data_IF_829389361203
#
_entry.id   IF_829389361203
#
_cell.length_a   1.000
_cell.length_b   1.000
_cell.length_c   1.000
_cell.angle_alpha   90.00
_cell.angle_beta   90.00
_cell.angle_gamma   90.00
#
_symmetry.space_group_name_H-M   'P 1'
#
loop_
_entity.id
_entity.type
_entity.pdbx_description
1 polymer ?
#
# COMPACT_ATOMS: atom_id res chain seq x y z
N UNK A 1 10.87 2.91 -19.71
CA UNK A 1 12.29 2.89 -18.65
C UNK A 1 12.52 1.62 -18.13
N UNK A 2 12.82 0.70 -18.03
CA UNK A 2 13.36 -1.08 -17.36
C UNK A 2 12.48 -0.73 -16.07
N UNK A 3 11.57 -1.76 -16.33
CA UNK A 3 10.67 -1.92 -14.60
C UNK A 3 11.15 -2.34 -13.71
N UNK A 4 12.50 -2.52 -13.56
CA UNK A 4 13.27 -3.53 -12.28
C UNK A 4 13.71 -2.25 -10.96
N UNK A 5 12.79 -3.73 -9.87
CA UNK A 5 13.00 -3.14 -8.29
C UNK A 5 14.20 -4.02 -7.90
N UNK A 6 15.19 -3.50 -7.30
CA UNK A 6 15.95 -4.25 -7.04
C UNK A 6 16.12 -4.55 -5.37
N UNK A 7 15.90 -5.69 -4.62
CA UNK A 7 15.20 -5.67 -3.64
C UNK A 7 16.72 -5.66 -2.09
N UNK A 8 17.91 -6.48 -2.87
CA UNK A 8 18.83 -6.16 -2.95
C UNK A 8 20.24 -6.49 -3.91
N UNK A 9 21.91 -7.17 -3.90
CA UNK A 9 22.41 -7.17 -5.01
C UNK A 9 22.16 -8.17 -5.62
N UNK A 10 21.49 -9.28 -5.04
CA UNK A 10 21.52 -10.92 -5.62
C UNK A 10 19.66 -10.94 -5.91
N UNK A 11 18.91 -10.31 -5.88
CA UNK A 11 17.89 -10.36 -6.33
C UNK A 11 16.89 -9.11 -6.44
N UNK A 12 16.22 -8.93 -7.63
CA UNK A 12 15.68 -8.03 -8.58
C UNK A 12 14.55 -8.57 -9.06
N UNK A 13 13.52 -7.85 -9.27
CA UNK A 13 12.09 -7.98 -9.58
C UNK A 13 12.15 -7.18 -11.10
N UNK A 14 11.67 -8.05 -12.44
CA UNK A 14 10.75 -7.02 -13.79
C UNK A 14 9.71 -6.78 -13.35
N UNK A 15 9.39 -5.93 -13.16
CA UNK A 15 7.72 -5.37 -13.56
C UNK A 15 7.49 -5.52 -15.06
N UNK A 16 7.91 -5.62 -15.96
CA UNK A 16 7.86 -6.31 -17.49
C UNK A 16 7.06 -7.08 -17.40
N UNK A 17 7.33 -8.18 -16.78
CA UNK A 17 6.73 -9.52 -16.47
C UNK A 17 5.44 -9.81 -15.81
N UNK A 18 4.67 -8.58 -15.28
CA UNK A 18 3.29 -8.98 -15.06
C UNK A 18 2.71 -7.74 -15.46
N UNK A 19 2.84 -6.81 -17.15
CA UNK A 19 2.22 -6.07 -17.63
C UNK A 19 0.72 -6.04 -17.83
N UNK A 20 0.82 -7.87 -18.35
CA UNK A 20 -0.51 -8.76 -18.65
C UNK A 20 -1.39 -8.56 -17.29
N UNK A 21 -0.74 -9.43 -16.14
CA UNK A 21 -1.71 -9.55 -14.86
C UNK A 21 -1.68 -8.79 -13.92
N UNK A 22 -0.97 -7.70 -13.93
CA UNK A 22 -1.02 -6.78 -12.32
C UNK A 22 0.29 -7.18 -11.57
N UNK A 23 1.29 -6.67 -11.28
CA UNK A 23 1.89 -7.22 -10.11
C UNK A 23 0.79 -7.64 -8.75
N UNK A 24 1.35 -8.72 -8.12
CA UNK A 24 1.02 -9.21 -6.76
C UNK A 24 2.30 -9.44 -6.31
N UNK A 25 2.76 -9.20 -4.81
CA UNK A 25 3.73 -9.43 -3.96
C UNK A 25 3.33 -9.53 -2.65
N UNK A 26 3.86 -10.97 -1.98
CA UNK A 26 4.07 -10.99 -0.98
C UNK A 26 4.92 -11.73 -0.03
N UNK A 27 5.50 -10.63 0.98
CA UNK A 27 6.78 -10.55 1.38
C UNK A 27 6.19 -12.19 3.13
N UNK A 28 6.92 -12.85 3.50
CA UNK A 28 6.40 -13.88 4.55
C UNK A 28 8.06 -14.01 4.96
N UNK A 29 7.72 -14.76 6.66
CA UNK A 29 9.35 -14.96 7.12
C UNK A 29 8.98 -14.62 8.42
N UNK A 30 9.50 -15.14 9.10
CA UNK A 30 9.55 -15.23 10.57
C UNK A 30 9.75 -13.73 11.30
N UNK A 31 9.66 -13.60 12.60
CA UNK A 31 10.33 -12.82 13.40
C UNK A 31 11.40 -11.99 13.07
N UNK A 32 12.28 -10.97 12.86
CA UNK A 32 13.82 -10.78 13.04
C UNK A 32 14.14 -11.21 11.39
N UNK A 33 13.40 -11.52 10.81
CA UNK A 33 13.78 -12.28 9.77
C UNK A 33 14.41 -10.77 8.07
N UNK A 34 14.21 -9.73 8.85
CA UNK A 34 14.26 -8.76 7.74
C UNK A 34 12.86 -7.95 6.70
N UNK A 35 11.48 -8.75 6.86
CA UNK A 35 10.39 -8.68 5.97
C UNK A 35 10.16 -7.29 6.13
N UNK A 36 10.07 -6.12 6.91
CA UNK A 36 10.17 -4.17 7.03
C UNK A 36 11.56 -3.96 5.75
N UNK A 37 12.76 -4.33 6.19
CA UNK A 37 13.63 -3.99 4.62
C UNK A 37 13.30 -4.82 3.64
N UNK A 38 12.94 -5.84 3.22
CA UNK A 38 12.62 -6.43 1.66
C UNK A 38 11.37 -5.48 1.69
N UNK A 39 10.49 -5.17 3.06
CA UNK A 39 9.57 -4.43 1.77
C UNK A 39 9.27 -3.40 1.64
N UNK A 40 10.33 -2.31 2.67
CA UNK A 40 10.57 -1.19 2.59
C UNK A 40 11.83 -1.01 0.83
N UNK A 41 12.68 -2.04 0.89
CA UNK A 41 13.35 -1.81 -0.73
C UNK A 41 12.36 -1.87 -1.86
N UNK A 42 11.18 -2.65 -1.50
CA UNK A 42 10.34 -3.04 -2.65
C UNK A 42 9.86 -1.59 -2.95
N UNK A 43 8.68 -1.15 -1.93
CA UNK A 43 8.35 0.03 -2.04
C UNK A 43 9.23 1.40 -2.39
N UNK A 44 10.23 1.64 -1.94
CA UNK A 44 11.40 2.31 -2.52
C UNK A 44 11.51 1.86 -4.21
N UNK A 45 11.70 1.28 -5.02
CA UNK A 45 11.57 0.78 -6.24
C UNK A 45 10.02 1.13 -7.02
N UNK A 46 9.40 0.37 -5.87
CA UNK A 46 7.80 1.03 -6.97
C UNK A 46 7.76 2.41 -6.84
N UNK A 47 8.03 3.32 -5.59
CA UNK A 47 8.19 4.75 -6.11
C UNK A 47 8.95 5.50 -6.57
N UNK A 48 10.37 4.74 -6.76
CA UNK A 48 10.88 4.92 -7.75
C UNK A 48 10.70 5.28 -9.39
N UNK A 49 9.70 3.93 -9.36
CA UNK A 49 9.25 3.59 -10.91
C UNK A 49 7.46 4.56 -10.83
N UNK A 50 7.49 5.47 -10.27
CA UNK A 50 6.15 6.08 -10.36
C UNK A 50 4.89 5.83 -9.93
N UNK A 51 5.12 4.15 -9.12
CA UNK A 51 4.01 3.60 -9.64
C UNK A 51 2.82 3.93 -8.23
N UNK A 52 1.78 3.67 -8.27
CA UNK A 52 0.81 4.22 -7.02
C UNK A 52 0.56 2.87 -6.32
N UNK A 53 1.19 3.16 -4.99
CA UNK A 53 1.36 2.10 -3.75
C UNK A 53 -0.58 2.54 -2.69
N UNK A 54 -0.92 1.35 -2.61
CA UNK A 54 -1.85 1.55 -1.91
C UNK A 54 -1.19 0.45 -0.92
N UNK A 55 -1.44 0.87 0.64
CA UNK A 55 -1.05 -0.19 1.47
C UNK A 55 -2.27 -0.45 2.85
N UNK A 56 -2.46 -1.21 3.33
CA UNK A 56 -3.30 -1.52 4.46
C UNK A 56 -2.83 -1.62 5.85
N UNK A 57 -2.47 -1.07 6.64
CA UNK A 57 -1.27 -0.82 7.83
C UNK A 57 -2.04 -1.14 9.38
N UNK A 58 -2.97 -2.18 9.82
CA UNK A 58 -3.14 -2.19 10.59
C UNK A 58 -2.40 -2.46 12.52
N UNK A 59 -0.92 -2.51 11.94
CA UNK A 59 0.11 -2.73 12.99
C UNK A 59 0.77 -1.03 13.46
N UNK A 60 0.45 -0.04 12.69
CA UNK A 60 1.08 1.11 12.22
C UNK A 60 2.63 0.81 12.07
N UNK A 61 2.94 -0.27 11.28
CA UNK A 61 4.28 -0.28 10.85
C UNK A 61 4.75 0.20 9.69
N UNK A 62 4.15 0.64 8.60
CA UNK A 62 4.37 1.51 7.24
C UNK A 62 4.64 3.27 7.67
N UNK A 63 3.61 3.25 9.07
CA UNK A 63 3.87 5.49 8.53
C UNK A 63 5.22 6.30 8.80
N UNK A 64 5.82 5.46 8.68
CA UNK A 64 7.46 5.98 8.17
C UNK A 64 7.42 5.89 6.49
N UNK A 65 6.36 5.37 5.83
CA UNK A 65 6.67 6.33 4.80
C UNK A 65 6.24 7.65 4.31
N UNK A 66 5.41 8.33 5.10
CA UNK A 66 5.60 9.47 4.88
C UNK A 66 6.80 10.26 4.53
N UNK A 67 7.44 9.89 5.13
CA UNK A 67 9.43 10.62 4.80
C UNK A 67 9.48 10.33 3.30
N UNK A 68 8.74 9.30 2.59
CA UNK A 68 8.79 9.21 1.23
C UNK A 68 7.82 9.83 0.42
N UNK A 69 6.78 10.89 1.31
CA UNK A 69 5.60 11.53 0.38
C UNK A 69 4.26 10.54 0.18
N UNK A 70 4.24 9.59 0.73
CA UNK A 70 3.28 8.93 1.06
C UNK A 70 1.44 9.54 1.93
N UNK A 71 1.01 9.43 1.63
CA UNK A 71 -0.22 10.08 2.51
C UNK A 71 -0.98 8.86 3.19
N UNK A 72 -0.58 9.05 4.39
CA UNK A 72 -1.48 8.18 5.27
C UNK A 72 -2.93 8.47 6.29
N UNK A 73 -3.39 7.96 5.58
CA UNK A 73 -4.72 7.60 6.81
C UNK A 73 -5.52 7.17 7.76
N UNK A 74 -5.73 7.38 8.97
CA UNK A 74 -5.81 6.39 10.02
C UNK A 74 -4.07 6.08 10.77
N UNK A 75 -4.69 5.82 11.73
CA UNK A 75 -3.73 5.66 13.20
C UNK A 75 -3.20 6.57 14.25
N UNK A 76 -2.72 6.42 14.55
CA UNK A 76 -1.94 7.57 15.52
C UNK A 76 -1.41 8.20 14.52
N UNK A 77 -0.37 7.70 14.05
CA UNK A 77 0.67 8.44 13.00
C UNK A 77 -0.02 9.15 11.52
N UNK A 78 -1.37 9.02 11.32
CA UNK A 78 -1.87 9.12 9.58
C UNK A 78 -1.99 11.02 10.23
N UNK A 79 -1.98 11.24 8.49
CA UNK A 79 -1.79 12.72 8.52
C UNK A 79 -3.00 13.23 7.71
N UNK A 80 -4.28 12.15 7.69
CA UNK A 80 -5.62 12.33 7.91
C UNK A 80 -6.30 11.51 8.73
N UNK A 81 -7.29 11.76 9.58
CA UNK A 81 -8.24 10.45 9.82
C UNK A 81 -8.95 9.91 9.04
N UNK A 82 -8.63 8.21 9.42
CA UNK A 82 -9.57 7.40 8.81
C UNK A 82 -11.06 7.99 9.22
N UNK A 83 -11.93 7.74 7.85
CA UNK A 83 -13.18 7.68 7.84
C UNK A 83 -13.66 6.54 7.26
N UNK A 84 -15.18 5.79 7.22
CA UNK A 84 -15.52 4.51 6.47
C UNK A 84 -16.98 4.89 5.49
N UNK A 85 -15.79 6.11 4.77
CA UNK A 85 -17.13 6.90 4.23
C UNK A 85 -16.60 6.49 3.03
N UNK A 86 -17.45 5.63 2.18
CA UNK A 86 -17.17 5.33 0.62
C UNK A 86 -16.47 6.49 -0.47
N UNK A 87 -16.76 7.71 0.07
CA UNK A 87 -16.39 8.77 -1.33
C UNK A 87 -15.14 8.98 -1.08
N UNK A 88 -15.06 8.77 0.30
CA UNK A 88 -13.50 9.91 0.39
C UNK A 88 -12.58 8.61 0.24
N UNK A 89 -12.71 7.17 0.61
CA UNK A 89 -11.59 6.76 0.19
C UNK A 89 -11.77 6.25 -1.11
N UNK A 90 -12.67 6.64 -1.90
CA UNK A 90 -12.34 6.81 -3.65
C UNK A 90 -12.02 8.06 -4.05
N UNK A 91 -11.79 9.15 -3.33
CA UNK A 91 -10.92 9.56 -4.09
C UNK A 91 -9.73 9.93 -3.21
N UNK A 92 -9.36 9.48 -1.97
CA UNK A 92 -7.80 8.76 -2.09
C UNK A 92 -7.66 7.71 -2.90
N UNK A 93 -7.79 7.15 -3.18
CA UNK A 93 -7.64 6.21 -3.97
C UNK A 93 -7.52 6.80 -5.50
N UNK A 94 -8.34 7.68 -5.74
CA UNK A 94 -8.29 8.15 -7.41
C UNK A 94 -7.27 9.09 -7.25
N UNK A 95 -7.19 9.81 -6.16
CA UNK A 95 -5.69 10.93 -6.08
C UNK A 95 -4.33 9.58 -6.19
N UNK A 96 -4.50 8.70 -5.36
CA UNK A 96 -2.96 7.84 -5.54
C UNK A 96 -2.77 7.70 -7.18
N UNK A 97 -4.04 7.05 -8.03
CA UNK A 97 -3.62 6.92 -9.28
C UNK A 97 -3.48 8.15 -9.94
N UNK A 98 -4.16 9.32 -9.92
CA UNK A 98 -3.82 10.95 -10.83
C UNK A 98 -2.34 11.02 -10.35
N UNK A 99 -2.07 10.69 -9.40
CA UNK A 99 -0.99 11.61 -9.18
C UNK A 99 0.54 10.80 -8.64
N UNK A 100 0.09 9.55 -8.90
CA UNK A 100 0.91 8.32 -8.72
C UNK A 100 1.65 8.52 -7.29
N UNK A 101 0.92 8.64 -6.04
CA UNK A 101 1.11 9.20 -4.94
C UNK A 101 0.73 7.81 -4.21
N UNK A 102 2.24 7.15 -3.48
CA UNK A 102 0.99 6.07 -2.55
C UNK A 102 0.60 6.59 -1.17
N UNK A 103 -0.31 6.11 -0.90
CA UNK A 103 -1.56 5.83 0.06
C UNK A 103 -1.33 4.68 1.33
N UNK A 104 -1.70 5.35 2.68
CA UNK A 104 -1.42 3.72 3.92
C UNK A 104 -2.70 4.42 4.13
N UNK A 105 -3.42 3.26 4.12
CA UNK A 105 -4.87 3.06 5.07
C UNK A 105 -4.42 2.58 6.59
N UNK A 106 -3.91 3.05 7.48
CA UNK A 106 -3.26 2.80 8.95
C UNK A 106 -4.66 2.27 9.57
N UNK A 107 -4.74 1.34 10.16
CA UNK A 107 -6.56 0.66 10.87
C UNK A 107 -6.27 0.06 12.13
N UNK A 108 -4.73 0.74 13.07
CA UNK A 108 -4.74 0.53 14.40
C UNK A 108 -5.59 0.75 15.34
N UNK A 109 -6.76 1.72 14.75
CA UNK A 109 -7.12 2.06 15.72
C UNK A 109 -8.69 1.45 15.53
N UNK A 110 -8.70 0.53 14.84
CA UNK A 110 -9.79 -0.48 14.57
C UNK A 110 -8.97 -1.70 15.01
N UNK A 111 -7.69 -1.96 15.17
CA UNK A 111 -7.83 -3.09 15.75
C UNK A 111 -8.28 -3.37 17.17
N UNK A 112 -7.98 -1.82 18.23
CA UNK A 112 -8.40 -2.11 19.23
C UNK A 112 -10.02 -2.11 19.73
N UNK A 113 -10.45 -1.67 18.40
CA UNK A 113 -12.28 -2.44 18.53
C UNK A 113 -12.41 -4.04 17.88
N UNK A 114 -11.27 -4.61 17.84
CA UNK A 114 -11.51 -5.95 17.75
C UNK A 114 -11.35 -6.54 15.77
N UNK A 115 -10.53 -7.36 15.70
CA UNK A 115 -10.45 -8.00 14.07
C UNK A 115 -11.58 -7.89 13.06
N UNK A 116 -12.67 -8.22 13.84
CA UNK A 116 -13.51 -7.96 12.66
C UNK A 116 -14.00 -6.27 11.72
N UNK A 117 -13.57 -5.21 12.58
CA UNK A 117 -13.47 -4.12 12.49
C UNK A 117 -12.50 -3.56 11.64
N UNK A 118 -11.33 -4.48 11.40
CA UNK A 118 -10.13 -3.74 10.60
C UNK A 118 -10.70 -4.89 9.04
N UNK A 119 -11.12 -6.27 9.02
CA UNK A 119 -11.04 -6.92 8.05
C UNK A 119 -12.53 -5.95 7.45
N UNK A 120 -13.48 -5.56 8.05
CA UNK A 120 -14.48 -4.98 7.13
C UNK A 120 -13.95 -3.56 6.96
N UNK A 121 -13.21 -2.92 7.43
CA UNK A 121 -12.30 -1.37 6.61
C UNK A 121 -11.19 -1.86 5.80
N UNK A 122 -10.72 -3.43 5.72
CA UNK A 122 -9.83 -3.55 4.69
C UNK A 122 -10.75 -4.40 3.04
N UNK A 123 -11.80 -4.92 3.80
CA UNK A 123 -12.40 -5.30 2.78
C UNK A 123 -13.32 -4.08 1.79
N UNK A 124 -14.04 -3.46 2.90
CA UNK A 124 -14.11 -1.74 1.86
C UNK A 124 -12.83 -1.36 1.03
N UNK A 125 -12.10 -1.08 1.52
CA UNK A 125 -11.20 -0.17 0.61
C UNK A 125 -10.41 -1.33 -0.58
N UNK A 126 -10.24 -2.73 -0.56
CA UNK A 126 -9.63 -3.39 -1.38
C UNK A 126 -10.75 -3.60 -2.18
N UNK A 127 -12.30 -3.49 -2.19
CA UNK A 127 -13.60 -3.94 -3.14
C UNK A 127 -13.18 -2.25 -4.13
N UNK A 128 -12.63 -1.25 -3.42
CA UNK A 128 -13.12 0.12 -4.17
C UNK A 128 -11.55 0.17 -5.24
N UNK A 129 -10.44 -0.18 -4.61
CA UNK A 129 -9.12 -0.97 -5.35
C UNK A 129 -9.34 -1.50 -6.63
N UNK A 130 -10.18 -2.58 -6.39
CA UNK A 130 -10.28 -3.73 -7.68
C UNK A 130 -10.92 -2.76 -8.62
N UNK A 131 -12.22 -2.16 -8.29
CA UNK A 131 -13.47 -1.75 -8.75
C UNK A 131 -12.80 -0.79 -9.84
N UNK A 132 -11.66 0.69 -9.28
CA UNK A 132 -11.04 1.38 -10.28
C UNK A 132 -10.40 0.58 -11.34
N UNK A 133 -9.12 -0.52 -10.74
CA UNK A 133 -8.22 -0.77 -11.09
C UNK A 133 -8.93 -1.53 -12.63
N UNK A 134 -9.72 -2.35 -12.72
CA UNK A 134 -10.70 -2.80 -13.42
C UNK A 134 -11.08 -1.79 -14.82
N UNK A 135 -11.71 -0.85 -14.29
CA UNK A 135 -12.21 0.62 -14.95
C UNK A 135 -11.01 0.93 -15.81
N UNK A 136 -9.33 1.03 -15.33
CA UNK A 136 -8.48 1.25 -15.81
C UNK A 136 -8.58 1.03 -17.23
N UNK A 137 -8.69 -0.58 -17.13
CA UNK A 137 -8.39 -1.24 -18.65
C UNK A 137 -9.38 -1.35 -19.34
#
# INVERSE_FOLDING_TARGET
>A
MPSIIHLNDDVALDLDDYEQQGFRAAIVGSSGSGKSYALGKMLEGVHALGIPMIMLDPESELWTFTELGALVIGGEHGDVAYAPDDRLIDRAITHAFETATPVVFDLGEFADRGDAAVQAAGEQIMRRVWSQGDAAR
#
